data_IF_819053524741
#
_entry.id   IF_819053524741
#
_cell.length_a   1.000
_cell.length_b   1.000
_cell.length_c   1.000
_cell.angle_alpha   90.00
_cell.angle_beta   90.00
_cell.angle_gamma   90.00
#
_symmetry.space_group_name_H-M   'P 1'
#
loop_
_entity.id
_entity.type
_entity.pdbx_description
1 polymer ?
#
# COMPACT_ATOMS: atom_id res chain seq x y z
N UNK A 1 24.34 6.93 5.74
CA UNK A 1 24.63 6.58 3.71
C UNK A 1 23.73 5.39 3.24
N UNK A 2 22.78 5.65 3.15
CA UNK A 2 21.95 4.22 2.40
C UNK A 2 22.79 3.87 1.48
N UNK A 3 23.58 2.97 1.06
CA UNK A 3 24.17 2.75 -0.42
C UNK A 3 23.23 2.24 -0.88
N UNK A 4 22.77 2.71 -1.95
CA UNK A 4 21.71 1.88 -2.81
C UNK A 4 22.00 0.51 -2.85
N UNK A 5 21.05 0.11 -2.25
CA UNK A 5 20.88 -1.89 -2.46
C UNK A 5 21.43 -2.40 -3.26
N UNK A 6 20.85 -1.68 -4.78
CA UNK A 6 20.67 -2.16 -6.24
C UNK A 6 21.40 -1.74 -7.12
N UNK A 7 22.63 -0.95 -6.34
CA UNK A 7 23.60 -0.67 -7.44
C UNK A 7 24.06 -1.68 -8.30
N UNK A 8 24.40 -3.14 -7.98
CA UNK A 8 25.15 -3.86 -8.28
C UNK A 8 23.77 -4.92 -9.16
N UNK A 9 22.73 -4.39 -9.30
CA UNK A 9 22.15 -5.04 -10.21
C UNK A 9 21.61 -4.44 -11.62
N UNK A 10 22.72 -3.35 -11.74
CA UNK A 10 22.20 -2.31 -13.29
C UNK A 10 23.78 -2.14 -13.25
N UNK A 11 23.86 -2.04 -14.91
CA UNK A 11 25.01 -1.81 -16.13
C UNK A 11 24.45 -0.57 -16.25
N UNK A 12 25.79 0.13 -16.61
CA UNK A 12 25.47 2.01 -17.08
C UNK A 12 26.04 1.38 -18.52
N UNK A 13 24.92 1.55 -19.63
CA UNK A 13 24.93 1.37 -21.45
C UNK A 13 24.97 2.82 -21.61
N UNK A 14 26.19 2.90 -22.46
CA UNK A 14 26.40 4.13 -22.60
C UNK A 14 25.73 3.70 -24.28
N UNK A 15 24.60 4.59 -25.59
CA UNK A 15 24.50 4.49 -26.76
C UNK A 15 23.91 5.81 -27.03
N UNK A 16 24.34 5.68 -28.30
CA UNK A 16 24.74 6.48 -29.44
C UNK A 16 23.19 7.15 -30.10
N UNK A 17 22.44 7.84 -29.64
CA UNK A 17 20.78 8.88 -30.13
C UNK A 17 21.60 8.94 -31.76
N UNK A 18 20.61 8.43 -32.57
CA UNK A 18 20.45 8.80 -34.24
C UNK A 18 20.57 10.50 -34.13
N UNK A 19 21.04 11.17 -33.39
CA UNK A 19 21.58 12.11 -33.76
C UNK A 19 23.09 12.90 -32.69
N UNK A 20 23.77 11.65 -32.89
CA UNK A 20 25.15 11.40 -32.25
C UNK A 20 25.14 12.20 -30.78
N UNK A 21 24.09 11.96 -29.68
CA UNK A 21 24.15 12.52 -28.67
C UNK A 21 24.65 11.02 -27.72
N UNK A 22 25.39 11.18 -26.69
CA UNK A 22 25.27 10.01 -25.89
C UNK A 22 24.45 9.95 -24.65
N UNK A 23 23.68 9.17 -24.85
CA UNK A 23 22.75 8.70 -23.60
C UNK A 23 23.57 7.50 -22.87
N UNK A 24 22.78 7.76 -21.56
CA UNK A 24 23.13 6.70 -20.96
C UNK A 24 22.13 6.16 -20.08
N UNK A 25 21.66 4.49 -20.87
CA UNK A 25 20.78 4.29 -19.97
C UNK A 25 21.19 2.90 -19.04
N UNK A 26 19.95 2.72 -18.32
CA UNK A 26 20.67 1.72 -17.25
C UNK A 26 20.30 0.43 -17.99
N UNK A 27 20.74 -0.43 -17.64
CA UNK A 27 21.01 -2.33 -17.94
C UNK A 27 20.51 -2.81 -16.73
N UNK A 28 19.55 -3.42 -16.72
CA UNK A 28 19.32 -4.72 -15.70
C UNK A 28 20.37 -6.28 -15.90
N UNK A 29 21.14 -6.24 -14.93
CA UNK A 29 22.26 -7.16 -14.88
C UNK A 29 21.91 -8.45 -13.78
N UNK A 30 21.03 -7.89 -13.11
CA UNK A 30 20.48 -8.81 -11.51
C UNK A 30 19.50 -10.13 -12.16
N UNK A 31 19.83 -10.89 -11.43
CA UNK A 31 18.86 -12.43 -11.34
C UNK A 31 17.31 -11.94 -11.50
N UNK A 32 16.38 -12.46 -12.23
CA UNK A 32 14.96 -12.35 -12.74
C UNK A 32 14.21 -12.65 -11.35
N UNK A 33 13.12 -12.32 -11.16
CA UNK A 33 12.44 -12.83 -9.96
C UNK A 33 11.31 -13.12 -10.96
N UNK A 34 10.44 -13.82 -10.03
CA UNK A 34 9.28 -14.77 -10.20
C UNK A 34 8.03 -14.73 -9.67
N UNK A 35 6.76 -14.79 -9.52
CA UNK A 35 6.18 -15.48 -8.26
C UNK A 35 6.45 -16.50 -8.41
N UNK A 36 6.39 -16.98 -6.95
CA UNK A 36 6.59 -18.40 -6.45
C UNK A 36 5.42 -19.35 -6.60
N UNK A 37 3.80 -18.63 -6.74
CA UNK A 37 2.92 -18.67 -6.82
C UNK A 37 2.11 -18.95 -8.38
N UNK A 38 1.10 -20.19 -8.30
CA UNK A 38 0.70 -20.17 -10.30
C UNK A 38 0.18 -19.09 -10.65
N UNK A 39 0.00 -19.18 -11.80
CA UNK A 39 -0.74 -17.45 -12.41
C UNK A 39 -2.21 -17.32 -11.82
N UNK A 40 -3.10 -18.08 -11.77
CA UNK A 40 -4.12 -18.75 -11.24
C UNK A 40 -4.54 -17.54 -9.62
N UNK A 41 -3.54 -18.30 -8.77
CA UNK A 41 -3.42 -17.58 -7.29
C UNK A 41 -3.09 -16.06 -7.48
N UNK A 42 -1.49 -16.17 -8.25
CA UNK A 42 -1.35 -14.71 -8.47
C UNK A 42 -2.74 -13.44 -8.98
N UNK A 43 -3.38 -14.03 -10.24
CA UNK A 43 -4.47 -13.29 -10.58
C UNK A 43 -5.71 -13.04 -9.67
N UNK A 44 -6.02 -13.94 -8.62
CA UNK A 44 -6.75 -13.99 -7.88
C UNK A 44 -6.18 -12.66 -6.45
N UNK A 45 -5.19 -13.28 -6.26
CA UNK A 45 -4.32 -12.04 -5.32
C UNK A 45 -4.31 -10.52 -5.77
N UNK A 46 -3.95 -10.40 -7.40
CA UNK A 46 -3.71 -9.03 -7.23
C UNK A 46 -5.16 -8.16 -7.59
N UNK A 47 -6.60 -8.96 -8.26
CA UNK A 47 -8.26 -8.70 -7.82
C UNK A 47 -8.45 -8.29 -7.00
N UNK A 48 -8.02 -9.18 -5.47
CA UNK A 48 -8.40 -9.23 -4.23
C UNK A 48 -7.46 -7.57 -3.48
N UNK A 49 -6.31 -7.43 -4.03
CA UNK A 49 -5.51 -6.43 -3.39
C UNK A 49 -6.40 -5.04 -3.80
N UNK A 50 -6.11 -4.97 -5.11
CA UNK A 50 -6.90 -3.77 -6.04
C UNK A 50 -8.12 -3.70 -5.47
N UNK A 51 -9.00 -4.61 -4.77
CA UNK A 51 -10.42 -4.65 -4.62
C UNK A 51 -10.41 -3.50 -3.52
N UNK A 52 -9.66 -4.26 -2.65
CA UNK A 52 -9.27 -3.72 -0.91
C UNK A 52 -8.53 -2.25 -0.95
N UNK A 53 -7.71 -1.78 -2.28
CA UNK A 53 -7.26 -0.76 -1.85
C UNK A 53 -8.49 0.39 -2.35
N UNK A 54 -9.45 -0.25 -3.13
CA UNK A 54 -10.08 0.70 -3.54
C UNK A 54 -11.41 0.97 -2.70
N UNK A 55 -12.03 -0.28 -1.67
CA UNK A 55 -12.33 -0.09 -0.59
C UNK A 55 -12.07 0.80 0.37
N UNK A 56 -10.82 0.26 0.73
CA UNK A 56 -9.77 1.30 1.57
C UNK A 56 -10.50 2.96 1.44
N UNK A 57 -10.25 3.13 -0.04
CA UNK A 57 -10.51 4.91 -0.13
C UNK A 57 -11.63 5.22 -0.32
N UNK A 58 -12.45 4.21 -0.15
CA UNK A 58 -14.26 4.99 -0.44
C UNK A 58 -14.69 4.95 0.95
N UNK A 59 -14.03 4.24 1.89
CA UNK A 59 -14.27 3.70 3.42
C UNK A 59 -13.62 4.93 4.35
N UNK A 60 -12.36 5.63 3.23
CA UNK A 60 -11.83 6.72 3.87
C UNK A 60 -12.53 8.07 3.39
N UNK A 61 -12.74 8.49 2.37
CA UNK A 61 -13.60 8.93 1.82
C UNK A 61 -14.97 9.58 2.72
N UNK A 62 -15.51 8.43 2.72
CA UNK A 62 -16.85 8.40 3.23
C UNK A 62 -16.97 8.91 4.36
N UNK A 63 -15.33 8.32 5.52
CA UNK A 63 -15.59 9.00 7.11
C UNK A 63 -15.57 10.26 7.53
N UNK A 64 -15.33 10.94 6.14
CA UNK A 64 -15.01 12.41 5.76
C UNK A 64 -15.86 13.15 5.59
N UNK A 65 -17.02 12.60 4.88
CA UNK A 65 -18.07 13.39 4.83
C UNK A 65 -19.06 14.04 5.95
N UNK A 66 -19.57 13.09 6.62
CA UNK A 66 -20.29 13.29 7.56
C UNK A 66 -19.75 14.50 9.06
N UNK A 67 -20.48 15.24 9.56
CA UNK A 67 -19.61 16.21 10.78
C UNK A 67 -19.30 15.01 12.26
N UNK A 68 -18.45 14.93 12.26
CA UNK A 68 -18.20 13.65 13.71
C UNK A 68 -17.31 14.54 14.45
N UNK A 69 -17.72 13.97 15.46
CA UNK A 69 -17.36 14.38 17.16
C UNK A 69 -15.63 13.99 17.44
N UNK A 70 -15.51 12.60 16.74
CA UNK A 70 -14.04 12.05 16.33
C UNK A 70 -13.10 13.03 15.74
N UNK A 71 -13.81 13.59 14.72
CA UNK A 71 -12.93 14.47 13.82
C UNK A 71 -12.33 16.23 14.48
N UNK A 72 -12.75 16.19 15.90
CA UNK A 72 -12.33 17.32 16.72
C UNK A 72 -11.46 17.12 17.54
N UNK A 73 -11.23 15.26 17.89
CA UNK A 73 -10.23 15.05 18.45
C UNK A 73 -8.66 14.91 17.61
N UNK A 74 -8.16 15.70 18.11
CA UNK A 74 -6.62 16.18 17.12
C UNK A 74 -5.61 14.33 17.26
N UNK A 75 -5.99 13.95 17.93
CA UNK A 75 -5.17 12.45 17.93
C UNK A 75 -5.95 11.82 16.58
N UNK A 76 -7.28 11.79 16.61
CA UNK A 76 -7.96 10.88 16.02
C UNK A 76 -7.73 11.27 14.54
N UNK A 77 -8.44 12.81 14.36
CA UNK A 77 -7.80 13.36 13.28
C UNK A 77 -6.58 13.12 12.46
N UNK A 78 -5.67 13.17 13.21
CA UNK A 78 -4.32 13.24 12.21
C UNK A 78 -4.26 11.67 12.16
N UNK A 79 -4.17 10.87 12.92
CA UNK A 79 -4.08 9.47 12.99
C UNK A 79 -5.05 8.74 11.25
N UNK A 80 -6.10 9.37 11.47
CA UNK A 80 -7.08 9.21 9.76
C UNK A 80 -6.22 9.74 9.08
N UNK A 81 -6.32 10.99 9.41
CA UNK A 81 -5.60 12.22 7.92
C UNK A 81 -4.61 11.02 7.16
N UNK A 82 -3.71 10.99 8.04
CA UNK A 82 -2.34 10.04 8.20
C UNK A 82 -2.10 8.51 7.53
N UNK A 83 -3.51 7.92 7.98
CA UNK A 83 -3.33 6.26 7.15
C UNK A 83 -3.29 7.01 5.05
N UNK A 84 -4.14 7.83 4.95
CA UNK A 84 -3.95 7.86 3.66
C UNK A 84 -2.47 8.36 3.35
N UNK A 85 -1.81 8.71 3.26
CA UNK A 85 -0.05 8.16 3.10
C UNK A 85 0.38 6.35 2.51
N UNK A 86 -0.07 5.81 3.08
CA UNK A 86 0.55 4.21 3.63
C UNK A 86 -0.72 3.79 2.51
N UNK A 87 -1.84 4.28 2.39
CA UNK A 87 -2.90 3.66 1.85
C UNK A 87 -2.45 4.07 0.29
N UNK A 88 -1.92 5.38 -0.28
CA UNK A 88 -1.94 6.16 -1.34
C UNK A 88 -0.54 5.04 -2.24
N UNK A 89 0.48 4.63 -1.08
CA UNK A 89 1.50 3.71 -1.68
C UNK A 89 1.25 2.79 -1.62
N UNK A 90 0.62 2.10 -0.83
CA UNK A 90 0.41 0.38 -1.28
C UNK A 90 -0.73 0.34 -2.67
N UNK A 91 -1.63 1.79 -2.55
CA UNK A 91 -2.33 1.56 -3.84
C UNK A 91 -1.29 1.69 -5.29
N UNK A 92 -0.26 2.43 -4.99
CA UNK A 92 0.53 2.47 -6.19
C UNK A 92 1.48 1.25 -6.38
N UNK A 93 1.61 0.56 -5.63
CA UNK A 93 2.76 -0.88 -5.68
C UNK A 93 1.26 -1.75 -6.32
N UNK A 94 -0.36 -1.59 -6.16
CA UNK A 94 -1.02 -2.61 -6.14
C UNK A 94 -1.21 -2.38 -7.98
N UNK A 95 -1.66 -1.18 -8.45
CA UNK A 95 -1.18 -0.51 -9.83
C UNK A 95 -0.37 -1.56 -10.54
N UNK A 96 1.10 -1.09 -9.98
CA UNK A 96 2.55 -1.75 -11.13
C UNK A 96 1.68 -3.35 -11.07
N UNK A 97 1.81 -3.79 -10.11
CA UNK A 97 1.15 -5.33 -9.96
C UNK A 97 0.31 -6.19 -11.45
N UNK A 98 -0.10 -4.81 -12.21
CA UNK A 98 -1.11 -4.96 -13.06
C UNK A 98 -0.54 -4.57 -14.58
N UNK A 99 0.97 -3.31 -14.19
CA UNK A 99 1.68 -3.47 -15.41
C UNK A 99 3.09 -3.72 -15.72
N UNK A 100 3.39 -4.73 -14.62
CA UNK A 100 4.89 -5.16 -14.15
C UNK A 100 4.35 -6.90 -15.01
N UNK A 101 4.77 -7.56 -15.41
CA UNK A 101 4.56 -8.32 -16.22
C UNK A 101 5.78 -9.66 -15.45
N UNK A 102 6.04 -10.98 -15.08
CA UNK A 102 7.47 -11.41 -15.20
C UNK A 102 8.04 -11.51 -15.97
N UNK A 103 9.40 -11.93 -15.96
CA UNK A 103 10.34 -11.88 -15.18
C UNK A 103 10.14 -10.37 -14.75
N UNK A 104 10.62 -9.70 -13.65
CA UNK A 104 10.77 -8.98 -12.84
C UNK A 104 12.20 -8.12 -12.36
N UNK A 105 12.66 -7.02 -12.13
CA UNK A 105 13.84 -6.58 -11.27
C UNK A 105 13.33 -6.92 -10.17
N UNK A 106 14.81 -6.94 -9.24
CA UNK A 106 15.13 -6.96 -7.64
C UNK A 106 14.04 -6.20 -7.02
N UNK A 107 14.33 -4.87 -7.57
CA UNK A 107 13.50 -3.37 -7.10
C UNK A 107 12.18 -4.04 -6.94
N UNK A 108 11.28 -4.35 -7.95
CA UNK A 108 9.92 -4.75 -8.24
C UNK A 108 9.66 -5.69 -6.52
N UNK A 109 10.20 -7.22 -6.61
CA UNK A 109 10.33 -8.10 -5.79
C UNK A 109 10.13 -7.66 -4.42
N UNK A 110 11.26 -6.58 -4.62
CA UNK A 110 11.53 -6.01 -2.72
C UNK A 110 10.46 -4.84 -2.54
N UNK A 111 9.70 -3.90 -3.66
CA UNK A 111 8.49 -3.70 -3.33
C UNK A 111 7.45 -3.94 -3.09
N UNK A 112 7.14 -6.04 -3.58
CA UNK A 112 5.70 -6.74 -3.48
C UNK A 112 6.02 -7.19 -1.81
N UNK A 113 7.90 -7.64 -1.51
CA UNK A 113 7.55 -8.54 -0.43
C UNK A 113 7.88 -7.60 1.08
N UNK A 114 8.44 -6.42 0.88
CA UNK A 114 8.62 -5.45 1.90
C UNK A 114 7.91 -3.95 2.38
N UNK A 115 8.17 -3.60 1.19
CA UNK A 115 7.00 -1.89 1.07
C UNK A 115 5.16 -2.24 1.53
N UNK A 116 4.98 -3.54 0.34
CA UNK A 116 3.47 -3.01 0.37
C UNK A 116 2.86 -3.69 1.41
N UNK A 117 3.43 -5.12 2.53
CA UNK A 117 2.97 -5.28 3.84
C UNK A 117 2.86 -4.56 4.65
N UNK A 118 4.48 -3.36 4.60
CA UNK A 118 4.50 -2.54 5.54
C UNK A 118 3.83 -1.42 5.67
N UNK A 119 3.17 -1.06 4.16
CA UNK A 119 2.46 0.01 3.94
C UNK A 119 0.68 -0.40 4.39
N UNK A 120 0.27 -1.14 4.13
CA UNK A 120 -0.48 -1.95 5.14
C UNK A 120 -1.20 -2.17 5.98
N UNK A 121 0.27 -2.58 6.92
CA UNK A 121 0.35 -2.63 8.04
C UNK A 121 0.66 -1.37 9.00
N UNK A 122 1.08 -0.10 8.32
CA UNK A 122 0.48 1.75 8.98
C UNK A 122 -1.29 1.79 8.69
N UNK A 123 -1.31 1.54 7.60
CA UNK A 123 -3.19 1.78 7.43
C UNK A 123 -3.48 1.13 8.51
N UNK A 124 -3.57 -0.02 8.88
CA UNK A 124 -4.15 -0.75 9.64
C UNK A 124 -4.04 -0.30 11.33
N UNK A 125 -2.97 0.31 11.40
CA UNK A 125 -2.32 0.64 12.80
C UNK A 125 -2.87 2.22 13.16
N UNK A 126 -2.69 2.93 12.31
CA UNK A 126 -3.36 4.13 11.98
C UNK A 126 -4.86 4.25 12.21
N UNK A 127 -5.41 3.68 10.80
CA UNK A 127 -6.80 3.59 11.37
C UNK A 127 -7.12 3.08 12.70
N UNK A 128 -6.77 1.83 13.22
CA UNK A 128 -6.73 1.39 14.33
C UNK A 128 -6.70 2.34 15.73
N UNK A 129 -6.04 3.26 15.80
CA UNK A 129 -5.98 4.01 16.65
C UNK A 129 -6.98 5.35 16.83
N UNK A 130 -7.33 5.36 15.33
CA UNK A 130 -8.37 6.48 15.12
C UNK A 130 -9.89 5.63 15.26
N UNK A 131 -9.93 4.53 15.47
CA UNK A 131 -11.05 3.92 15.87
C UNK A 131 -11.62 3.07 17.56
N UNK A 132 -9.94 3.23 17.92
CA UNK A 132 -9.79 3.14 19.43
C UNK A 132 -10.24 4.34 20.43
N UNK A 133 -9.53 5.51 19.65
CA UNK A 133 -9.87 6.76 19.57
C UNK A 133 -11.45 7.13 20.16
N UNK A 134 -12.00 6.99 18.93
CA UNK A 134 -13.81 7.00 19.02
C UNK A 134 -14.04 6.32 20.18
N UNK A 135 -14.06 4.89 20.22
CA UNK A 135 -14.46 3.87 21.33
C UNK A 135 -14.28 4.94 22.49
N UNK A 136 -12.85 5.35 22.74
CA UNK A 136 -12.54 6.05 23.81
C UNK A 136 -13.84 6.82 24.36
N UNK A 137 -13.93 7.99 23.26
CA UNK A 137 -14.46 9.44 23.79
C UNK A 137 -15.89 8.97 23.70
N UNK A 138 -16.59 8.06 23.04
CA UNK A 138 -17.54 7.38 23.60
C UNK A 138 -18.07 7.22 24.53
N UNK A 139 -17.04 6.02 25.57
CA UNK A 139 -17.41 5.33 26.85
C UNK A 139 -17.07 6.78 27.98
N UNK A 140 -16.15 7.61 27.22
CA UNK A 140 -16.24 8.83 28.45
C UNK A 140 -17.02 10.63 28.47
N UNK A 141 -18.57 9.75 27.11
CA UNK A 141 -19.70 10.40 27.43
C UNK A 141 -19.43 11.62 26.58
N UNK A 142 -18.66 11.36 25.78
CA UNK A 142 -18.88 13.05 24.62
C UNK A 142 -19.80 12.92 24.20
N UNK A 143 -20.37 13.81 23.62
CA UNK A 143 -21.77 14.13 22.98
C UNK A 143 -21.63 13.24 21.63
N UNK A 144 -22.48 12.38 21.23
CA UNK A 144 -22.14 11.37 20.25
C UNK A 144 -22.65 12.22 19.20
N UNK A 145 -21.97 12.37 17.42
CA UNK A 145 -23.00 13.59 16.75
C UNK A 145 -23.31 12.42 15.81
N UNK A 146 -24.39 12.22 14.90
CA UNK A 146 -24.80 11.45 13.82
C UNK A 146 -23.72 10.93 12.95
N UNK A 147 -22.44 11.50 12.80
CA UNK A 147 -21.29 10.73 12.10
C UNK A 147 -20.41 10.40 12.52
N UNK A 148 -20.55 10.23 14.05
CA UNK A 148 -19.42 9.48 15.00
C UNK A 148 -19.68 7.80 14.67
N UNK A 149 -20.97 7.28 14.36
CA UNK A 149 -21.46 6.05 13.84
C UNK A 149 -20.76 5.65 12.44
N UNK A 150 -20.83 6.57 11.68
CA UNK A 150 -20.72 6.67 10.09
C UNK A 150 -19.20 6.72 10.22
N UNK A 151 -18.02 7.26 10.95
CA UNK A 151 -17.08 7.35 11.25
C UNK A 151 -16.21 6.01 11.53
N UNK A 152 -16.66 5.56 12.95
CA UNK A 152 -16.56 4.52 13.57
C UNK A 152 -16.32 3.60 12.27
N UNK A 153 -18.03 2.69 11.39
CA UNK A 153 -17.93 1.73 10.48
C UNK A 153 -16.95 2.16 9.64
N UNK A 154 -16.71 2.91 9.06
CA UNK A 154 -15.96 3.34 7.60
C UNK A 154 -14.10 2.81 8.12
N UNK A 155 -14.20 3.44 9.53
CA UNK A 155 -12.40 3.11 10.48
C UNK A 155 -12.30 1.88 10.47
N UNK A 156 -13.57 0.56 10.92
CA UNK A 156 -13.48 -0.22 10.79
C UNK A 156 -12.95 -1.06 9.39
N UNK A 157 -14.22 -0.35 8.70
CA UNK A 157 -13.83 -1.21 7.19
C UNK A 157 -12.43 -1.12 6.25
N UNK A 158 -11.68 0.47 7.22
CA UNK A 158 -10.47 0.90 6.57
C UNK A 158 -9.07 -0.35 7.15
N UNK A 159 -9.71 -0.63 8.37
CA UNK A 159 -8.88 -1.39 9.16
C UNK A 159 -8.78 -2.77 8.65
N UNK A 160 -10.07 -3.33 8.29
CA UNK A 160 -10.75 -4.82 7.84
C UNK A 160 -9.76 -5.03 6.53
N UNK A 161 -10.12 -4.18 5.60
CA UNK A 161 -9.71 -4.24 4.05
C UNK A 161 -7.76 -4.04 4.20
N UNK A 162 -6.94 -3.18 5.40
CA UNK A 162 -5.75 -3.27 5.54
C UNK A 162 -5.00 -4.67 5.73
N UNK A 163 -5.96 -5.08 6.86
CA UNK A 163 -5.24 -6.52 7.37
C UNK A 163 -5.86 -8.12 6.10
N UNK A 164 -6.78 -7.31 4.98
CA UNK A 164 -7.20 -8.33 4.63
C UNK A 164 -5.90 -8.53 3.77
N UNK A 165 -5.41 -7.11 2.95
CA UNK A 165 -5.06 -7.09 1.86
C UNK A 165 -3.74 -7.39 2.47
N UNK A 166 -2.95 -6.79 3.63
CA UNK A 166 -1.63 -7.52 3.61
C UNK A 166 -1.20 -9.24 3.93
N UNK A 167 -2.32 -9.73 4.16
CA UNK A 167 -2.42 -10.72 4.54
C UNK A 167 -2.20 -11.83 2.44
N UNK A 168 -2.66 -10.84 1.65
CA UNK A 168 -2.94 -10.88 0.25
C UNK A 168 -1.50 -10.74 -0.39
N UNK A 169 -0.89 -9.71 0.09
CA UNK A 169 0.66 -9.28 -0.15
C UNK A 169 1.48 -10.34 0.29
N UNK A 170 1.42 -11.47 1.05
CA UNK A 170 2.30 -12.14 1.37
C UNK A 170 2.09 -13.32 1.02
N UNK A 171 1.01 -13.55 0.13
CA UNK A 171 0.92 -14.69 -0.76
C UNK A 171 1.72 -14.32 -2.02
N UNK A 172 2.11 -13.17 -2.58
CA UNK A 172 2.74 -13.09 -3.51
C UNK A 172 4.09 -12.52 -3.25
N UNK A 173 4.70 -13.87 -3.21
CA UNK A 173 6.61 -14.22 -2.77
C UNK A 173 6.94 -14.07 -4.19
N UNK A 174 8.00 -13.71 -4.37
CA UNK A 174 9.02 -13.44 -5.11
C UNK A 174 10.10 -14.48 -5.27
N UNK A 175 10.43 -15.36 -6.12
CA UNK A 175 11.68 -15.78 -6.43
C UNK A 175 12.89 -15.79 -7.12
N UNK A 176 13.83 -16.61 -7.10
CA UNK A 176 15.02 -15.97 -8.46
C UNK A 176 14.57 -17.30 -9.39
N UNK A 177 14.36 -16.75 -10.46
CA UNK A 177 14.16 -17.27 -11.30
C UNK A 177 15.79 -18.10 -11.86
N UNK A 178 15.90 -19.41 -12.22
CA UNK A 178 17.06 -20.24 -12.55
C UNK A 178 17.36 -20.22 -13.55
#
# INVERSE_FOLDING_TARGET
MSRNRYVGDYRIVESIDERGRVRSDYEYIGAPWVYAADGQTVKAARMRVAACCAAGWLAWVVALLPVSAAMRALVIALSFAFAALPLALASGIAVSLFREKPPFEHRHADRLENRAPACTFFVALLGGVALIGEAVNALRGAELLPGDGVFAVCAAVLVACAIFCHRQWKRLKCIKAE
#
